data_IF_954568741435
#
_entry.id   IF_954568741435
#
_cell.length_a   1.000
_cell.length_b   1.000
_cell.length_c   1.000
_cell.angle_alpha   90.00
_cell.angle_beta   90.00
_cell.angle_gamma   90.00
#
_symmetry.space_group_name_H-M   'P 1'
#
loop_
_entity.id
_entity.type
_entity.pdbx_description
1 polymer ?
#
# COMPACT_ATOMS: atom_id res chain seq x y z
N UNK A 1 -14.89 16.65 -14.43
CA UNK A 1 -16.53 16.56 -14.73
C UNK A 1 -16.43 15.35 -15.12
N UNK A 2 -16.69 14.02 -14.99
CA UNK A 2 -16.63 12.68 -15.22
C UNK A 2 -18.28 12.21 -15.77
N UNK A 3 -17.59 12.19 -17.85
CA UNK A 3 -18.93 11.66 -18.12
C UNK A 3 -19.18 10.87 -17.67
N UNK A 4 -20.88 11.35 -17.52
CA UNK A 4 -21.76 9.83 -17.47
C UNK A 4 -21.46 9.05 -18.13
N UNK A 5 -20.88 7.83 -18.27
CA UNK A 5 -20.85 6.64 -18.47
C UNK A 5 -22.28 6.00 -19.26
N UNK A 6 -22.64 6.04 -20.79
CA UNK A 6 -23.65 6.31 -21.24
C UNK A 6 -24.64 4.70 -21.11
N UNK A 7 -24.18 4.20 -20.27
CA UNK A 7 -25.04 2.98 -19.74
C UNK A 7 -24.72 2.64 -18.50
N UNK A 8 -25.42 2.86 -17.33
CA UNK A 8 -25.69 2.24 -15.93
C UNK A 8 -25.95 0.61 -15.48
N UNK A 9 -25.94 0.00 -16.51
CA UNK A 9 -25.77 -1.76 -16.45
C UNK A 9 -24.55 -1.84 -17.35
N UNK A 10 -23.83 -1.37 -18.13
CA UNK A 10 -22.56 -1.69 -18.41
C UNK A 10 -21.40 -1.43 -17.13
N UNK A 11 -21.87 -0.11 -16.76
CA UNK A 11 -20.88 0.47 -15.34
C UNK A 11 -21.23 -0.76 -14.29
N UNK A 12 -21.96 -1.09 -13.94
CA UNK A 12 -22.58 -1.86 -13.15
C UNK A 12 -21.93 -3.17 -12.79
N UNK A 13 -21.58 -4.03 -14.72
CA UNK A 13 -21.18 -5.19 -14.63
C UNK A 13 -19.50 -5.11 -14.98
N UNK A 14 -18.75 -3.74 -15.30
CA UNK A 14 -17.60 -3.86 -14.94
C UNK A 14 -16.82 -3.57 -13.69
N UNK A 15 -18.19 -2.45 -12.74
CA UNK A 15 -17.78 -2.45 -11.78
C UNK A 15 -17.71 -3.83 -10.83
N UNK A 16 -18.92 -4.73 -10.94
CA UNK A 16 -19.03 -5.92 -10.33
C UNK A 16 -17.80 -7.57 -10.74
N UNK A 17 -17.35 -6.69 -11.79
CA UNK A 17 -15.90 -7.89 -12.57
C UNK A 17 -14.85 -7.46 -12.15
N UNK A 18 -14.59 -5.99 -11.46
CA UNK A 18 -13.56 -5.34 -11.32
C UNK A 18 -13.39 -5.71 -9.81
N UNK A 19 -14.40 -5.62 -8.97
CA UNK A 19 -14.75 -5.79 -7.56
C UNK A 19 -14.46 -7.52 -6.92
N UNK A 20 -15.06 -8.58 -7.83
CA UNK A 20 -15.26 -9.76 -7.78
C UNK A 20 -14.31 -11.03 -8.65
N UNK A 21 -14.47 -10.43 -9.42
CA UNK A 21 -13.06 -11.01 -10.54
C UNK A 21 -13.85 -11.77 -11.40
N UNK A 22 -15.41 -11.86 -11.26
CA UNK A 22 -16.02 -12.58 -12.26
C UNK A 22 -17.56 -11.31 -12.34
N UNK A 23 -18.49 -12.42 -13.71
CA UNK A 23 -19.82 -11.89 -13.84
C UNK A 23 -20.81 -12.79 -13.82
N UNK A 24 -21.86 -12.61 -13.13
CA UNK A 24 -22.69 -14.12 -13.57
C UNK A 24 -23.54 -13.49 -14.52
N UNK A 25 -23.71 -15.03 -15.74
CA UNK A 25 -24.23 -14.90 -16.68
C UNK A 25 -25.97 -14.87 -16.98
N UNK A 26 -26.19 -15.45 -16.11
CA UNK A 26 -27.48 -15.61 -16.05
C UNK A 26 -28.54 -15.08 -14.66
N UNK A 27 -27.89 -14.12 -14.06
CA UNK A 27 -28.67 -13.34 -13.44
C UNK A 27 -29.45 -12.06 -13.79
N UNK A 28 -30.63 -11.04 -13.57
CA UNK A 28 -31.20 -9.94 -13.66
C UNK A 28 -30.68 -9.30 -12.86
N UNK A 29 -30.52 -8.13 -13.06
CA UNK A 29 -29.92 -7.06 -12.09
C UNK A 29 -30.74 -6.36 -12.07
N UNK A 30 -31.20 -6.10 -10.66
CA UNK A 30 -32.03 -4.95 -10.12
C UNK A 30 -31.62 -4.14 -9.54
N UNK A 31 -32.10 -2.93 -9.38
CA UNK A 31 -31.99 -1.56 -9.18
C UNK A 31 -32.41 -1.76 -8.02
N UNK A 32 -31.86 -1.83 -7.02
CA UNK A 32 -32.65 -1.59 -5.22
C UNK A 32 -32.76 -0.22 -4.47
N UNK A 33 -31.23 0.37 -4.84
CA UNK A 33 -31.34 1.92 -4.63
C UNK A 33 -31.35 3.07 -5.52
N UNK A 34 -31.41 4.18 -5.74
CA UNK A 34 -31.57 5.14 -6.43
C UNK A 34 -30.86 6.58 -5.53
N UNK A 35 -29.23 6.79 -5.53
CA UNK A 35 -28.54 7.93 -4.46
C UNK A 35 -28.57 8.75 -5.72
N UNK A 36 -29.20 10.21 -5.42
CA UNK A 36 -29.14 11.50 -6.13
C UNK A 36 -27.86 12.06 -5.02
N UNK A 37 -26.52 12.41 -5.88
CA UNK A 37 -25.73 13.33 -5.32
C UNK A 37 -25.67 15.16 -6.19
N UNK A 38 -26.12 15.60 -5.71
CA UNK A 38 -26.28 17.29 -5.80
C UNK A 38 -24.81 17.80 -5.60
N UNK A 39 -23.98 18.50 -6.28
CA UNK A 39 -23.46 18.82 -6.10
C UNK A 39 -23.23 21.07 -6.22
N UNK A 40 -23.52 21.50 -4.67
CA UNK A 40 -23.44 23.11 -5.57
C UNK A 40 -22.10 23.31 -5.08
N UNK A 41 -22.09 24.31 -6.47
CA UNK A 41 -20.69 25.28 -6.26
C UNK A 41 -21.45 26.33 -5.80
N UNK A 42 -20.63 26.41 -5.23
CA UNK A 42 -20.58 28.19 -3.74
C UNK A 42 -19.63 28.54 -4.36
N UNK A 43 -19.76 30.19 -4.80
CA UNK A 43 -18.67 30.88 -5.12
C UNK A 43 -17.93 31.52 -3.80
N UNK A 44 -18.22 30.65 -2.99
CA UNK A 44 -17.04 30.99 -1.40
C UNK A 44 -15.76 31.19 -1.94
N UNK A 45 -15.31 32.31 -2.28
CA UNK A 45 -13.52 32.34 -2.45
C UNK A 45 -12.96 31.59 -3.15
N UNK A 46 -12.37 30.93 -4.20
CA UNK A 46 -11.62 29.94 -4.61
C UNK A 46 -10.78 29.33 -3.46
N UNK A 47 -10.74 28.34 -2.93
CA UNK A 47 -10.22 27.56 -1.95
C UNK A 47 -8.88 27.37 -3.27
N UNK A 48 -7.78 27.88 -3.37
CA UNK A 48 -6.80 27.34 -4.22
C UNK A 48 -6.77 25.64 -4.36
N UNK A 49 -7.71 25.57 -5.40
CA UNK A 49 -7.75 24.09 -6.04
C UNK A 49 -6.61 23.02 -5.48
N UNK A 50 -7.64 22.31 -4.62
CA UNK A 50 -6.48 21.51 -4.24
C UNK A 50 -4.98 21.39 -5.02
N UNK A 51 -4.13 21.62 -4.34
CA UNK A 51 -2.87 22.23 -4.92
C UNK A 51 -2.53 21.84 -6.12
N UNK A 52 -2.94 22.51 -7.13
CA UNK A 52 -2.23 22.00 -8.47
C UNK A 52 -1.36 22.75 -8.74
N UNK A 53 -0.07 21.61 -7.66
CA UNK A 53 0.79 22.18 -7.61
C UNK A 53 1.90 22.38 -9.50
N UNK A 54 1.64 23.43 -10.13
CA UNK A 54 2.20 23.57 -10.90
C UNK A 54 3.69 23.65 -10.88
N UNK A 55 3.96 22.61 -11.02
CA UNK A 55 5.63 22.09 -10.43
C UNK A 55 6.09 22.33 -11.77
N UNK A 56 7.15 23.45 -11.83
CA UNK A 56 7.82 23.80 -13.19
C UNK A 56 8.63 22.39 -13.21
N UNK A 57 7.95 21.60 -14.29
CA UNK A 57 8.95 20.58 -14.58
C UNK A 57 9.90 21.03 -16.07
N UNK A 58 10.18 22.42 -15.90
CA UNK A 58 11.64 22.76 -16.44
C UNK A 58 11.73 24.29 -15.35
N UNK A 59 11.63 24.97 -14.86
CA UNK A 59 12.19 26.19 -14.15
C UNK A 59 14.20 25.93 -14.54
N UNK A 60 14.00 26.95 -15.02
CA UNK A 60 15.59 26.76 -15.67
C UNK A 60 15.76 27.56 -14.07
N UNK A 61 17.13 27.15 -13.91
CA UNK A 61 17.41 27.49 -12.15
C UNK A 61 17.80 28.69 -11.94
N UNK A 62 16.49 29.03 -11.44
CA UNK A 62 17.19 30.37 -10.22
C UNK A 62 17.48 30.32 -8.90
N UNK A 63 19.06 30.13 -9.16
CA UNK A 63 20.04 29.25 -7.90
C UNK A 63 19.95 30.49 -7.16
N UNK A 64 18.83 31.00 -6.61
CA UNK A 64 18.92 32.03 -5.33
C UNK A 64 19.18 31.30 -3.94
N UNK A 65 20.67 31.18 -3.41
CA UNK A 65 20.97 30.14 -2.74
C UNK A 65 20.09 30.90 -1.26
N UNK A 66 19.47 30.78 -0.18
CA UNK A 66 18.31 31.10 0.43
C UNK A 66 20.01 31.35 1.90
N UNK A 67 19.87 32.03 2.59
CA UNK A 67 20.89 32.50 3.86
C UNK A 67 20.29 31.65 5.09
N UNK A 68 20.91 30.61 5.40
CA UNK A 68 20.36 30.42 6.37
C UNK A 68 20.23 30.98 7.54
N UNK A 69 18.88 30.73 8.54
CA UNK A 69 19.19 31.39 10.13
C UNK A 69 20.08 31.16 10.98
N UNK A 70 20.48 29.78 11.14
CA UNK A 70 21.52 29.29 11.90
C UNK A 70 21.83 27.95 11.63
N UNK A 71 22.47 27.56 12.17
CA UNK A 71 23.08 26.23 12.08
C UNK A 71 23.53 25.08 13.69
N UNK A 72 22.81 24.08 13.28
CA UNK A 72 22.60 23.02 14.32
C UNK A 72 23.34 21.56 13.61
N UNK A 73 24.24 21.05 15.42
CA UNK A 73 24.67 19.73 14.85
C UNK A 73 23.42 18.73 15.02
N UNK A 74 23.33 18.22 13.94
CA UNK A 74 22.58 17.06 13.48
C UNK A 74 23.51 15.92 13.71
N UNK A 75 22.55 14.64 13.64
CA UNK A 75 23.61 13.40 13.21
C UNK A 75 22.39 12.63 12.27
N UNK A 76 22.95 12.26 11.06
CA UNK A 76 22.28 11.53 9.68
C UNK A 76 23.40 9.89 9.57
N UNK A 77 22.23 8.94 9.50
CA UNK A 77 22.86 7.29 10.08
C UNK A 77 23.64 7.33 8.84
N UNK A 78 23.47 8.25 7.65
CA UNK A 78 24.12 7.65 6.15
C UNK A 78 25.96 8.42 6.39
N UNK A 79 25.88 9.76 6.74
CA UNK A 79 27.00 10.84 6.80
C UNK A 79 27.41 11.21 8.35
N UNK A 80 27.01 10.47 9.46
CA UNK A 80 26.91 11.08 11.08
C UNK A 80 26.46 12.50 11.13
N UNK A 81 27.37 13.49 12.19
CA UNK A 81 27.26 14.83 12.76
C UNK A 81 27.69 15.60 11.83
N UNK A 82 26.43 16.71 11.44
CA UNK A 82 26.61 17.43 10.33
C UNK A 82 26.32 18.51 10.67
N UNK A 83 27.51 19.69 10.51
CA UNK A 83 26.67 20.93 11.21
C UNK A 83 25.66 21.53 10.13
N UNK A 84 24.40 21.33 10.36
CA UNK A 84 22.97 21.66 9.08
C UNK A 84 22.67 22.94 9.52
N UNK A 85 22.65 23.75 8.14
CA UNK A 85 21.61 24.57 8.08
C UNK A 85 20.23 24.83 8.76
N UNK A 86 19.57 25.56 8.87
CA UNK A 86 18.20 25.95 9.58
C UNK A 86 17.98 27.21 9.31
N UNK A 87 16.86 26.91 8.19
CA UNK A 87 15.94 27.80 7.40
C UNK A 87 14.28 28.07 7.89
N UNK A 88 14.21 29.47 8.23
CA UNK A 88 12.94 29.76 8.80
C UNK A 88 11.84 29.54 7.44
N UNK A 89 10.60 28.85 7.34
CA UNK A 89 9.78 29.07 6.20
C UNK A 89 9.33 30.36 6.01
N UNK A 90 9.15 31.23 7.01
CA UNK A 90 8.39 33.03 6.74
C UNK A 90 9.55 33.60 6.44
N UNK A 91 10.82 33.24 6.22
CA UNK A 91 12.06 34.01 5.72
C UNK A 91 12.65 33.59 3.72
N UNK A 92 12.22 32.13 3.65
CA UNK A 92 12.06 31.77 2.43
C UNK A 92 11.19 32.35 1.31
N UNK A 93 11.33 32.80 0.22
CA UNK A 93 10.20 33.21 -1.15
C UNK A 93 10.34 31.88 -2.01
N UNK A 94 9.61 32.32 -2.66
CA UNK A 94 8.95 30.94 -3.70
C UNK A 94 10.00 30.70 -4.74
N UNK A 95 9.76 29.48 -5.15
CA UNK A 95 10.96 28.85 -6.00
C UNK A 95 12.39 29.08 -5.71
N UNK A 96 12.66 29.25 -4.09
CA UNK A 96 14.09 28.63 -3.97
C UNK A 96 14.42 27.06 -3.45
N UNK A 97 15.33 26.68 -3.87
CA UNK A 97 15.70 25.36 -3.86
C UNK A 97 16.59 24.70 -2.64
N UNK A 98 16.37 23.92 -1.78
CA UNK A 98 16.90 24.20 -0.75
C UNK A 98 17.71 22.68 -0.56
N UNK A 99 18.89 22.12 -0.19
CA UNK A 99 19.73 20.84 -1.00
C UNK A 99 19.72 20.44 0.80
N UNK A 100 19.20 18.90 0.72
CA UNK A 100 19.54 18.52 1.74
C UNK A 100 21.42 18.22 2.03
N UNK A 101 21.87 17.84 3.21
CA UNK A 101 20.92 18.13 4.68
C UNK A 101 20.71 19.37 5.32
N UNK A 102 19.26 19.88 5.79
CA UNK A 102 18.54 20.72 5.86
C UNK A 102 17.92 21.08 7.09
N UNK A 103 17.93 21.79 7.62
CA UNK A 103 16.38 21.83 8.46
C UNK A 103 15.81 23.13 8.59
N UNK A 104 14.35 22.95 7.96
CA UNK A 104 13.36 23.72 7.94
C UNK A 104 12.01 24.12 8.95
N UNK A 105 12.01 25.00 9.71
CA UNK A 105 11.75 25.37 10.80
C UNK A 105 10.24 26.67 10.24
N UNK A 106 9.17 26.10 10.58
CA UNK A 106 7.87 26.73 10.75
C UNK A 106 7.29 26.86 12.09
N UNK A 107 6.21 27.59 12.32
CA UNK A 107 5.46 27.99 13.33
C UNK A 107 4.98 26.73 14.04
N UNK A 108 4.31 25.90 13.18
CA UNK A 108 3.88 24.21 13.96
C UNK A 108 4.62 23.04 14.06
N UNK A 109 5.73 23.00 12.93
CA UNK A 109 6.09 21.76 12.68
C UNK A 109 8.16 22.62 12.48
N UNK A 110 8.70 21.36 12.64
CA UNK A 110 10.36 21.77 11.97
C UNK A 110 10.58 20.09 10.91
N UNK A 111 10.83 20.09 9.77
CA UNK A 111 11.24 19.55 8.71
C UNK A 111 12.40 19.39 8.93
N UNK A 112 12.76 18.19 9.00
CA UNK A 112 14.14 17.70 8.90
C UNK A 112 14.32 17.10 7.61
N UNK A 113 15.43 17.43 6.74
CA UNK A 113 15.56 16.94 5.49
C UNK A 113 17.18 16.00 5.13
N UNK A 114 16.57 15.12 4.73
CA UNK A 114 17.68 14.02 4.66
C UNK A 114 18.81 14.52 3.24
N UNK A 115 20.46 14.20 3.79
CA UNK A 115 21.25 14.43 2.90
C UNK A 115 21.00 14.09 1.06
N UNK A 116 20.45 12.71 0.69
CA UNK A 116 19.98 13.01 0.00
C UNK A 116 18.18 13.54 -0.82
N UNK A 117 18.54 14.50 0.06
CA UNK A 117 16.97 14.92 -0.67
C UNK A 117 16.77 16.78 -1.08
N UNK A 118 16.34 17.33 -1.68
CA UNK A 118 15.76 18.84 -2.02
C UNK A 118 14.56 18.79 -1.97
N UNK A 119 14.33 20.26 -1.37
CA UNK A 119 13.22 20.40 -1.02
C UNK A 119 13.18 21.70 -2.11
N UNK A 120 11.49 22.20 -2.71
CA UNK A 120 11.37 23.04 -3.60
C UNK A 120 10.14 24.22 -2.78
N UNK A 121 10.15 25.66 -2.48
CA UNK A 121 9.24 26.39 -1.95
C UNK A 121 8.54 26.76 -2.80
N UNK A 122 7.11 26.08 -2.59
CA UNK A 122 5.63 26.76 -3.46
C UNK A 122 5.17 27.37 -2.56
N UNK A 123 4.50 28.44 -2.86
CA UNK A 123 3.35 29.17 -2.47
C UNK A 123 2.43 28.46 -1.04
N UNK A 124 1.97 27.72 -0.58
CA UNK A 124 1.41 27.20 0.28
C UNK A 124 2.28 25.80 0.73
N UNK A 125 3.43 25.19 0.38
CA UNK A 125 4.01 24.07 0.36
C UNK A 125 5.33 23.96 0.40
N UNK A 126 5.72 23.10 1.13
CA UNK A 126 7.24 22.24 0.96
C UNK A 126 7.33 21.00 0.30
N UNK A 127 7.86 21.36 -1.30
CA UNK A 127 7.78 19.67 -2.13
C UNK A 127 9.19 19.69 -1.58
N UNK A 128 8.96 17.96 -1.01
CA UNK A 128 10.13 17.38 -1.05
C UNK A 128 10.77 16.17 -2.22
N UNK A 129 11.31 16.50 -2.44
CA UNK A 129 12.13 15.42 -4.00
C UNK A 129 13.08 14.13 -2.57
N UNK A 130 12.89 13.07 -2.45
CA UNK A 130 13.79 12.28 -1.91
C UNK A 130 14.33 11.72 -3.02
N UNK A 131 15.64 11.35 -3.54
CA UNK A 131 16.38 10.33 -4.08
C UNK A 131 16.21 9.42 -3.55
N UNK A 132 15.56 8.39 -4.63
CA UNK A 132 15.61 7.20 -4.44
C UNK A 132 16.74 6.52 -4.30
N UNK A 133 17.14 5.91 -2.73
CA UNK A 133 18.57 5.43 -2.30
C UNK A 133 18.47 4.04 -3.11
N UNK A 134 20.27 4.20 -3.61
CA UNK A 134 20.17 2.95 -4.69
C UNK A 134 20.16 1.62 -4.00
N UNK A 135 19.41 0.68 -4.43
CA UNK A 135 19.13 -0.68 -3.85
C UNK A 135 20.11 -0.88 -2.55
N UNK A 136 20.25 -0.84 -1.81
CA UNK A 136 21.28 -1.62 -0.90
C UNK A 136 21.25 -2.69 -1.41
N UNK A 137 22.48 -3.30 -2.18
CA UNK A 137 22.90 -5.04 -2.39
C UNK A 137 22.60 -5.65 -1.36
N UNK A 138 21.26 -6.45 -1.63
CA UNK A 138 21.67 -7.85 -0.20
C UNK A 138 22.34 -8.17 -0.17
N UNK A 139 23.52 -7.90 0.92
CA UNK A 139 24.44 -8.70 1.16
C UNK A 139 23.77 -10.04 1.92
N UNK A 140 24.02 -11.63 1.78
CA UNK A 140 23.75 -12.51 1.95
C UNK A 140 23.99 -12.94 3.77
N UNK A 141 24.49 -11.46 3.99
CA UNK A 141 25.34 -11.91 5.89
C UNK A 141 24.24 -10.94 6.53
N UNK A 142 23.39 -11.68 7.27
CA UNK A 142 22.48 -11.09 7.73
C UNK A 142 21.08 -10.46 7.19
N UNK A 143 19.83 -11.17 8.23
CA UNK A 143 18.37 -10.92 8.00
C UNK A 143 18.32 -9.44 8.25
N UNK A 144 18.09 -8.41 7.54
CA UNK A 144 17.75 -7.00 7.67
C UNK A 144 16.36 -6.84 8.42
N UNK A 145 16.06 -6.50 9.35
CA UNK A 145 15.17 -6.69 10.75
C UNK A 145 14.06 -5.62 9.61
N UNK A 146 14.40 -4.51 8.99
CA UNK A 146 13.23 -3.65 7.92
C UNK A 146 12.59 -4.46 7.03
N UNK A 147 13.97 -5.32 6.14
CA UNK A 147 13.24 -6.45 5.00
C UNK A 147 12.22 -7.25 5.52
N UNK A 148 12.73 -8.29 6.78
CA UNK A 148 12.23 -9.19 7.10
C UNK A 148 10.70 -8.60 7.84
N UNK A 149 10.07 -7.28 8.07
CA UNK A 149 8.91 -6.59 8.64
C UNK A 149 8.29 -6.41 7.23
N UNK A 150 9.11 -6.06 5.98
CA UNK A 150 8.12 -5.59 4.93
C UNK A 150 7.71 -6.67 4.23
N UNK A 151 8.49 -7.94 4.20
CA UNK A 151 7.76 -9.40 4.45
C UNK A 151 7.02 -9.66 4.72
N UNK A 152 6.81 -9.43 6.07
CA UNK A 152 5.75 -9.64 6.96
C UNK A 152 4.77 -9.60 6.68
N UNK A 153 4.17 -7.88 6.41
CA UNK A 153 3.55 -7.51 5.98
C UNK A 153 3.08 -7.47 5.07
N UNK A 154 3.64 -7.96 4.12
CA UNK A 154 3.43 -8.13 2.22
C UNK A 154 2.39 -9.64 2.05
N UNK A 155 3.01 -10.43 2.79
CA UNK A 155 2.54 -11.73 2.54
C UNK A 155 1.37 -11.77 3.65
N UNK A 156 1.48 -11.26 5.00
CA UNK A 156 -0.23 -11.11 5.36
C UNK A 156 -0.77 -10.40 4.94
N UNK A 157 -1.24 -8.96 3.96
CA UNK A 157 -1.30 -8.51 2.99
C UNK A 157 -1.77 -9.00 1.90
N UNK A 158 -1.68 -10.59 1.57
CA UNK A 158 -1.92 -11.06 0.47
C UNK A 158 -2.61 -12.24 1.16
N UNK A 159 -2.49 -12.73 2.23
CA UNK A 159 -3.44 -13.68 2.69
C UNK A 159 -5.09 -13.34 3.24
N UNK A 160 -4.60 -11.82 3.60
CA UNK A 160 -6.13 -10.75 3.78
C UNK A 160 -6.79 -10.27 2.51
N UNK A 161 -6.13 -10.04 1.35
CA UNK A 161 -6.97 -9.98 0.19
C UNK A 161 -7.51 -10.92 0.03
N UNK A 162 -6.72 -12.12 -0.41
CA UNK A 162 -7.55 -13.54 -0.31
C UNK A 162 -8.09 -14.17 0.29
N UNK A 163 -8.48 -13.60 1.84
CA UNK A 163 -10.12 -13.64 1.89
C UNK A 163 -10.70 -13.05 2.24
N UNK A 164 -10.70 -11.66 2.03
CA UNK A 164 -11.99 -10.44 1.62
C UNK A 164 -12.22 -11.12 -0.03
N UNK A 165 -11.82 -11.45 -0.86
CA UNK A 165 -11.99 -11.86 -2.31
C UNK A 165 -13.08 -12.96 -1.88
N UNK A 166 -12.84 -13.70 -1.19
CA UNK A 166 -12.96 -15.13 -0.94
C UNK A 166 -14.34 -14.79 0.15
N UNK A 167 -14.59 -14.19 0.92
CA UNK A 167 -15.95 -13.50 1.71
C UNK A 167 -16.74 -12.43 0.65
N UNK A 168 -16.43 -11.97 -0.24
CA UNK A 168 -17.25 -11.24 -1.00
C UNK A 168 -17.96 -12.00 -2.06
N UNK A 169 -16.73 -12.72 -2.64
CA UNK A 169 -17.73 -14.03 -3.69
C UNK A 169 -18.51 -14.75 -3.46
N UNK A 170 -18.38 -15.42 -2.37
CA UNK A 170 -19.01 -16.23 -1.17
C UNK A 170 -20.91 -16.12 -1.21
N UNK A 171 -21.73 -17.18 -1.28
CA UNK A 171 -23.16 -17.16 -1.02
C UNK A 171 -23.22 -17.66 0.08
N UNK A 172 -22.72 -18.44 0.67
CA UNK A 172 -22.76 -18.86 1.96
C UNK A 172 -22.63 -17.83 3.39
N UNK A 173 -23.68 -17.84 3.96
CA UNK A 173 -24.06 -17.04 5.43
C UNK A 173 -22.75 -17.25 6.32
N UNK A 174 -22.30 -18.72 6.07
CA UNK A 174 -21.35 -19.12 7.04
C UNK A 174 -20.14 -18.67 6.70
N UNK A 175 -19.35 -18.00 5.40
CA UNK A 175 -18.59 -17.60 5.13
C UNK A 175 -18.59 -16.29 5.01
N UNK A 176 -19.42 -15.44 4.51
CA UNK A 176 -20.05 -13.66 4.50
C UNK A 176 -20.22 -13.47 6.12
N UNK A 177 -20.72 -13.98 6.89
CA UNK A 177 -21.21 -13.72 8.47
C UNK A 177 -20.68 -13.79 9.30
N UNK A 178 -20.13 -15.35 9.69
CA UNK A 178 -19.80 -15.79 10.45
C UNK A 178 -18.47 -16.17 10.08
N UNK A 179 -17.63 -15.84 9.16
CA UNK A 179 -16.23 -15.85 8.77
C UNK A 179 -15.68 -17.43 9.23
N UNK A 180 -16.45 -18.79 8.71
CA UNK A 180 -15.91 -19.71 8.52
C UNK A 180 -15.10 -20.39 7.49
N UNK A 181 -13.83 -19.43 7.71
CA UNK A 181 -12.59 -20.16 6.27
C UNK A 181 -11.55 -19.20 6.59
N UNK A 182 -10.76 -19.93 6.00
CA UNK A 182 -9.71 -19.30 6.12
C UNK A 182 -8.58 -19.71 5.18
N UNK A 183 -7.56 -18.26 4.78
CA UNK A 183 -6.71 -18.52 3.77
C UNK A 183 -5.57 -18.41 4.43
N UNK A 184 -4.40 -19.17 3.43
CA UNK A 184 -2.66 -19.19 4.21
C UNK A 184 -1.75 -19.45 2.91
N UNK A 185 -0.44 -18.79 3.19
CA UNK A 185 0.49 -18.77 2.26
C UNK A 185 1.32 -19.93 3.29
N UNK A 186 1.75 -20.60 2.49
CA UNK A 186 2.85 -22.04 2.37
C UNK A 186 4.12 -22.07 1.92
N UNK A 187 5.28 -22.10 2.52
CA UNK A 187 6.30 -23.12 1.46
C UNK A 187 6.22 -23.51 0.54
N UNK A 188 7.23 -24.25 -0.11
CA UNK A 188 7.26 -25.30 -0.99
C UNK A 188 7.09 -26.60 0.06
N UNK A 189 7.46 -26.68 1.10
CA UNK A 189 7.57 -27.68 2.30
C UNK A 189 6.60 -27.90 3.06
N UNK A 190 5.34 -27.03 2.90
CA UNK A 190 3.95 -27.10 3.26
C UNK A 190 4.50 -26.09 4.77
N UNK A 191 5.51 -25.49 5.10
CA UNK A 191 5.32 -24.63 6.34
C UNK A 191 4.23 -23.29 6.20
N UNK A 192 3.49 -22.76 6.95
CA UNK A 192 2.62 -21.82 7.47
C UNK A 192 3.75 -20.66 7.08
N UNK A 193 3.41 -19.47 6.29
CA UNK A 193 4.22 -18.27 6.19
C UNK A 193 3.25 -17.06 6.82
N UNK A 194 1.85 -17.26 6.36
CA UNK A 194 1.30 -16.37 6.21
C UNK A 194 -0.29 -16.54 6.45
N UNK A 195 -1.46 -16.08 7.16
CA UNK A 195 -2.85 -16.42 7.23
C UNK A 195 -3.67 -15.58 7.45
N UNK A 196 -4.98 -15.08 6.60
CA UNK A 196 -5.81 -14.17 7.09
C UNK A 196 -6.70 -14.95 8.54
N UNK A 197 -7.04 -13.55 9.39
CA UNK A 197 -7.08 -13.39 10.59
C UNK A 197 -8.52 -13.93 11.08
N UNK A 198 -9.41 -14.99 10.78
CA UNK A 198 -10.87 -15.30 10.84
C UNK A 198 -10.89 -16.67 11.66
N UNK A 199 -9.89 -17.70 11.59
CA UNK A 199 -10.21 -19.28 12.42
C UNK A 199 -9.09 -19.70 13.07
N UNK A 200 -8.80 -19.53 14.39
CA UNK A 200 -7.79 -19.96 15.20
C UNK A 200 -7.77 -21.38 14.96
N UNK A 201 -8.88 -22.19 14.81
CA UNK A 201 -9.26 -23.41 14.85
C UNK A 201 -8.51 -24.54 13.98
N UNK A 202 -8.53 -23.82 13.09
CA UNK A 202 -8.11 -24.38 11.64
C UNK A 202 -6.36 -24.35 11.05
N UNK A 203 -5.80 -23.42 11.69
CA UNK A 203 -4.48 -22.95 11.29
C UNK A 203 -3.60 -24.12 11.57
N UNK A 204 -3.66 -24.93 12.55
CA UNK A 204 -2.41 -26.02 13.04
C UNK A 204 -2.54 -26.98 11.80
N UNK A 205 -4.49 -27.47 11.55
CA UNK A 205 -4.50 -28.79 10.72
C UNK A 205 -3.99 -28.33 9.08
N UNK A 206 -4.28 -27.44 8.80
CA UNK A 206 -4.15 -26.82 7.08
C UNK A 206 -2.58 -27.03 6.73
N UNK A 207 -1.72 -26.93 8.14
CA UNK A 207 -0.24 -27.48 7.54
C UNK A 207 0.19 -29.04 7.04
N UNK A 208 -0.49 -30.03 8.32
CA UNK A 208 -0.53 -31.10 7.81
C UNK A 208 -1.33 -31.87 6.04
N UNK A 209 -2.49 -30.87 5.71
CA UNK A 209 -3.53 -31.35 4.57
C UNK A 209 -2.41 -30.99 3.62
N UNK A 210 -2.05 -29.73 3.47
CA UNK A 210 -1.01 -29.44 2.42
C UNK A 210 0.38 -29.80 2.42
N UNK A 211 1.14 -30.69 3.88
CA UNK A 211 2.38 -31.25 3.64
C UNK A 211 1.89 -32.51 3.02
N UNK A 212 0.61 -33.78 3.34
CA UNK A 212 0.47 -34.44 3.23
C UNK A 212 -0.32 -34.23 0.99
N UNK A 213 -0.53 -33.22 0.75
CA UNK A 213 -1.13 -33.28 -0.82
C UNK A 213 0.59 -32.83 -1.21
N UNK A 214 1.48 -32.36 -1.42
CA UNK A 214 2.88 -32.33 -1.37
C UNK A 214 3.30 -33.50 -1.64
N UNK A 215 3.17 -34.40 -0.27
CA UNK A 215 3.85 -35.50 -0.51
C UNK A 215 2.94 -36.71 -1.52
N UNK A 216 1.83 -36.39 -1.58
CA UNK A 216 1.04 -36.87 -2.93
C UNK A 216 1.58 -36.88 -4.03
N UNK A 217 1.85 -35.64 -4.38
CA UNK A 217 1.47 -35.15 -5.63
C UNK A 217 2.85 -34.91 -5.82
N UNK A 218 3.60 -35.41 -5.35
CA UNK A 218 5.23 -35.31 -5.88
C UNK A 218 5.57 -35.46 -6.98
N UNK A 219 5.88 -34.61 -7.67
CA UNK A 219 6.83 -34.50 -8.78
C UNK A 219 5.67 -34.51 -10.26
N UNK A 220 4.06 -34.30 -9.40
CA UNK A 220 3.51 -34.79 -10.61
C UNK A 220 2.26 -33.16 -11.14
N UNK A 221 2.46 -31.99 -9.93
CA UNK A 221 2.11 -30.61 -9.79
C UNK A 221 2.63 -29.88 -11.25
N UNK A 222 2.20 -29.45 -11.47
CA UNK A 222 2.18 -28.66 -12.68
C UNK A 222 2.05 -26.90 -12.46
N UNK A 223 2.38 -25.97 -13.18
CA UNK A 223 1.90 -24.37 -12.87
C UNK A 223 1.04 -23.88 -13.48
N UNK A 224 -0.59 -23.98 -12.64
CA UNK A 224 -1.77 -23.88 -12.80
C UNK A 224 -2.70 -24.68 -12.57
N UNK A 225 -2.10 -25.41 -11.67
CA UNK A 225 -3.28 -27.15 -11.08
C UNK A 225 -3.64 -26.47 -9.74
N UNK A 226 -4.76 -26.79 -9.85
CA UNK A 226 -5.76 -26.66 -8.24
C UNK A 226 -6.03 -27.75 -7.89
N UNK A 227 -5.63 -28.09 -6.55
CA UNK A 227 -6.37 -29.23 -5.78
C UNK A 227 -7.03 -28.99 -4.84
N UNK A 228 -8.01 -29.43 -4.78
CA UNK A 228 -9.33 -29.54 -3.76
C UNK A 228 -9.15 -31.00 -2.47
N UNK A 229 -9.29 -31.39 -1.63
CA UNK A 229 -8.99 -31.93 -0.69
C UNK A 229 -10.59 -31.58 0.54
N UNK A 230 -11.05 -32.53 0.98
CA UNK A 230 -11.79 -32.98 2.10
C UNK A 230 -11.47 -34.43 2.70
N UNK A 231 -10.67 -35.12 2.63
CA UNK A 231 -10.27 -35.91 3.28
C UNK A 231 -9.79 -35.94 4.81
N UNK A 232 -10.43 -36.45 5.47
CA UNK A 232 -10.29 -36.04 6.96
C UNK A 232 -9.14 -36.66 7.84
N UNK A 233 -8.70 -37.57 6.82
CA UNK A 233 -6.88 -38.59 6.94
C UNK A 233 -6.41 -37.97 6.74
N UNK A 234 -5.77 -36.52 6.51
CA UNK A 234 -5.33 -35.87 6.21
C UNK A 234 -4.43 -34.70 7.34
N UNK A 235 -5.20 -34.87 8.35
CA UNK A 235 -4.83 -34.42 9.60
C UNK A 235 -4.87 -34.93 10.50
N UNK A 236 -3.05 -35.99 11.48
CA UNK A 236 -3.67 -37.19 11.93
C UNK A 236 -3.88 -36.75 13.53
N UNK A 237 -4.53 -35.58 13.18
CA UNK A 237 -4.17 -34.86 15.10
C UNK A 237 -5.20 -33.75 15.21
N UNK A 238 -6.55 -34.17 15.15
CA UNK A 238 -7.83 -33.37 15.12
C UNK A 238 -8.87 -33.72 15.97
N UNK A 239 -8.60 -35.43 16.29
CA UNK A 239 -9.47 -35.35 17.54
C UNK A 239 -8.66 -35.95 18.82
#
# INVERSE_FOLDING_TARGET
MAMLSSDAKEAFVKAHHQQFGFTPVDRVVYVDTIRVRAIGCSVFHEIPSSPQVKYPLNSKSATTTATPSSRVSTYFSSVGWVDTPVYHLDALSEGIQIQGPAMVIDKTQTIVMSPDSKATIAQDLLILDVDSPSPKSTSPEGIDPVQLSIFRHRFMGVAEQMGRVLQNVSTSANIKERLDFTCAIFTPEGDLVANAPHVPAMIGSMAFAVRSQIAEWQGRLQDGDVLLSNTPGACPNLF
#
